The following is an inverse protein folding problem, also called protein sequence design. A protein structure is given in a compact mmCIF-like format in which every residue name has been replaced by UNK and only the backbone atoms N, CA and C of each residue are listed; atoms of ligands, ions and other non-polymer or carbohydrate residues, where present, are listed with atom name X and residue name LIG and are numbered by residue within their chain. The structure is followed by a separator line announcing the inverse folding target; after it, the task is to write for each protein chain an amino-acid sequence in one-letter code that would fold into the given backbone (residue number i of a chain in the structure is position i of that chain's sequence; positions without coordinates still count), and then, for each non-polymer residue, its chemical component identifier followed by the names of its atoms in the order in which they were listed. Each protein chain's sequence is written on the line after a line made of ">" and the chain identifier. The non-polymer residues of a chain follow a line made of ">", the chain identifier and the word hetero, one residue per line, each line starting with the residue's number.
data_IF_272778678846
#
_entry.id   IF_272778678846
#
_cell.length_a   1.000
_cell.length_b   1.000
_cell.length_c   1.000
_cell.angle_alpha   90.00
_cell.angle_beta   90.00
_cell.angle_gamma   90.00
#
_symmetry.space_group_name_H-M   'P 1'
#
loop_
_entity.id
_entity.type
_entity.pdbx_description
1 polymer ?
#
# COMPACT_ATOMS: atom_id res chain seq x y z
N UNK A 1 5.93 24.58 -23.27
CA UNK A 1 6.05 22.66 -23.50
C UNK A 1 6.27 21.95 -22.52
N UNK A 2 7.54 21.83 -21.24
CA UNK A 2 7.41 21.70 -20.17
C UNK A 2 6.36 21.46 -19.15
N UNK A 3 5.56 22.18 -19.12
CA UNK A 3 4.36 21.95 -18.05
C UNK A 3 3.80 20.86 -18.00
N UNK A 4 3.29 20.34 -18.90
CA UNK A 4 2.68 18.82 -18.99
C UNK A 4 3.36 17.30 -19.03
N UNK A 5 4.32 17.60 -18.96
CA UNK A 5 5.47 16.37 -18.93
C UNK A 5 5.26 15.53 -17.71
N UNK A 6 4.91 16.20 -16.17
CA UNK A 6 4.59 14.89 -15.48
C UNK A 6 3.20 14.75 -15.71
N UNK A 7 1.90 14.83 -16.46
CA UNK A 7 0.35 14.91 -16.23
C UNK A 7 0.98 13.63 -16.69
N UNK A 8 0.14 12.46 -15.95
CA UNK A 8 -0.36 11.09 -16.29
C UNK A 8 -1.57 11.43 -17.37
N UNK A 9 -1.56 10.18 -17.97
CA UNK A 9 -2.45 10.33 -19.15
C UNK A 9 -3.60 10.14 -18.38
N UNK A 10 -5.02 10.82 -18.54
CA UNK A 10 -6.25 9.83 -18.02
C UNK A 10 -6.53 8.35 -18.89
N UNK A 11 -5.52 8.16 -19.53
CA UNK A 11 -5.31 6.53 -20.43
C UNK A 11 -4.80 5.79 -19.15
N UNK A 12 -3.77 6.47 -18.83
CA UNK A 12 -2.62 5.69 -18.05
C UNK A 12 -3.62 4.81 -16.95
N UNK A 13 -4.45 5.37 -16.20
CA UNK A 13 -5.68 4.78 -15.52
C UNK A 13 -6.54 3.68 -16.00
N UNK A 14 -6.42 3.56 -17.21
CA UNK A 14 -7.48 2.78 -18.42
C UNK A 14 -6.34 1.63 -18.66
N UNK A 15 -5.32 2.00 -19.16
CA UNK A 15 -4.36 0.50 -19.03
C UNK A 15 -4.24 -0.54 -18.07
N UNK A 16 -4.90 -1.72 -18.15
CA UNK A 16 -4.78 -2.90 -17.42
C UNK A 16 -3.26 -3.18 -17.27
N UNK A 17 -2.97 -3.61 -16.46
CA UNK A 17 -1.27 -4.24 -15.84
C UNK A 17 -1.47 -5.89 -16.36
N UNK A 18 -0.56 -6.36 -16.24
CA UNK A 18 -0.37 -7.94 -16.49
C UNK A 18 -0.84 -8.54 -15.35
N UNK A 19 -1.76 -9.06 -15.24
CA UNK A 19 -2.54 -10.11 -14.12
C UNK A 19 -1.66 -10.59 -13.54
N UNK A 20 -0.85 -11.45 -14.03
CA UNK A 20 0.36 -12.40 -13.21
C UNK A 20 1.57 -11.30 -12.48
N UNK A 21 1.64 -10.44 -13.06
CA UNK A 21 2.56 -10.19 -12.30
C UNK A 21 1.47 -8.82 -11.18
N UNK A 22 0.20 -8.42 -11.29
CA UNK A 22 0.06 -7.81 -9.85
C UNK A 22 -1.03 -8.19 -9.04
N UNK A 23 -0.89 -9.80 -9.62
CA UNK A 23 -1.04 -10.89 -8.65
C UNK A 23 0.47 -11.24 -7.56
N UNK A 24 1.18 -11.42 -8.16
CA UNK A 24 3.05 -11.61 -7.37
C UNK A 24 2.88 -10.31 -6.83
N UNK A 25 2.74 -8.71 -6.96
CA UNK A 25 2.90 -7.69 -6.28
C UNK A 25 1.90 -7.75 -5.18
N UNK A 26 0.48 -8.01 -5.33
CA UNK A 26 -0.62 -8.26 -4.19
C UNK A 26 0.35 -9.25 -3.30
N UNK A 27 0.62 -10.36 -3.72
CA UNK A 27 1.07 -11.10 -2.72
C UNK A 27 2.28 -11.07 -1.93
N UNK A 28 3.07 -10.27 -2.70
CA UNK A 28 4.26 -9.96 -1.91
C UNK A 28 4.10 -9.09 -1.12
N UNK A 29 3.01 -7.33 -1.45
CA UNK A 29 2.07 -6.42 -0.14
C UNK A 29 1.59 -7.67 0.82
N UNK A 30 0.63 -8.44 0.97
CA UNK A 30 0.13 -9.07 2.31
C UNK A 30 1.44 -9.74 2.62
N UNK A 31 2.37 -10.82 2.05
CA UNK A 31 3.79 -10.95 3.28
C UNK A 31 3.78 -9.85 3.64
N UNK A 32 4.21 -8.56 3.03
CA UNK A 32 5.01 -7.65 4.36
C UNK A 32 4.25 -7.11 5.22
N UNK A 33 2.74 -7.41 4.86
CA UNK A 33 1.97 -6.72 5.85
C UNK A 33 1.59 -7.76 7.08
N UNK A 34 1.86 -8.96 6.64
CA UNK A 34 2.45 -10.17 7.41
C UNK A 34 2.78 -9.98 8.68
N UNK A 35 4.44 -9.66 8.48
CA UNK A 35 5.55 -8.99 8.93
C UNK A 35 5.37 -7.97 9.75
N UNK A 36 4.48 -7.20 9.42
CA UNK A 36 4.84 -5.67 10.12
C UNK A 36 3.63 -5.99 10.79
N UNK A 37 2.35 -6.90 10.97
CA UNK A 37 1.56 -6.90 11.69
C UNK A 37 1.99 -7.99 12.88
N UNK A 38 2.79 -8.89 12.77
CA UNK A 38 3.59 -9.56 13.79
C UNK A 38 4.65 -8.47 14.26
N UNK A 39 5.37 -7.51 13.81
CA UNK A 39 6.13 -6.62 14.70
C UNK A 39 5.19 -5.42 15.26
N UNK A 40 4.08 -5.35 14.76
CA UNK A 40 2.87 -4.75 15.48
C UNK A 40 2.69 -5.10 17.03
N UNK A 41 1.81 -6.38 16.72
CA UNK A 41 2.01 -6.93 18.26
C UNK A 41 3.08 -6.84 18.78
N UNK A 42 4.07 -7.31 18.79
CA UNK A 42 5.03 -7.14 19.74
C UNK A 42 5.65 -5.79 19.92
N UNK A 43 5.15 -4.30 19.06
CA UNK A 43 5.43 -3.42 19.77
C UNK A 43 4.14 -3.11 20.61
N UNK A 44 3.32 -3.45 20.54
CA UNK A 44 2.25 -3.63 21.77
C UNK A 44 2.51 -4.01 22.70
N UNK A 45 2.96 -5.20 23.20
CA UNK A 45 3.48 -6.05 24.29
C UNK A 45 5.22 -5.17 24.95
N UNK A 46 5.81 -4.45 24.03
CA UNK A 46 6.44 -3.89 24.77
C UNK A 46 5.86 -2.40 25.49
N UNK A 47 4.90 -1.84 24.76
CA UNK A 47 4.43 -0.70 24.99
C UNK A 47 3.93 -0.65 26.16
N UNK A 48 2.61 -1.50 26.73
CA UNK A 48 2.83 -2.22 27.85
C UNK A 48 3.56 -2.30 28.60
N UNK A 49 5.04 -2.30 28.76
CA UNK A 49 5.87 -2.14 29.81
C UNK A 49 6.49 -1.04 30.37
N UNK A 50 6.08 0.34 28.99
CA UNK A 50 7.02 1.11 29.04
C UNK A 50 6.38 2.64 29.82
N UNK A 51 6.81 3.18 30.23
CA UNK A 51 6.31 4.43 30.86
C UNK A 51 5.93 6.00 29.10
N UNK A 52 5.28 6.85 29.39
CA UNK A 52 4.82 7.88 28.61
C UNK A 52 5.88 8.13 28.27
N UNK A 53 6.66 8.48 29.00
CA UNK A 53 8.31 9.42 27.93
C UNK A 53 9.25 8.72 27.53
N UNK A 54 9.25 7.39 27.72
CA UNK A 54 9.80 6.66 26.86
C UNK A 54 9.19 5.92 25.25
N UNK A 55 7.66 6.32 25.76
CA UNK A 55 6.93 5.86 24.24
C UNK A 55 6.95 7.18 23.37
N UNK A 56 6.94 8.30 23.69
CA UNK A 56 7.47 9.38 22.60
C UNK A 56 8.26 9.63 22.11
N UNK A 57 9.51 8.95 22.77
CA UNK A 57 11.16 8.62 21.81
C UNK A 57 10.89 7.37 21.20
N UNK A 58 10.54 6.47 21.98
CA UNK A 58 10.22 5.03 20.88
C UNK A 58 10.61 4.99 19.62
N UNK A 59 9.43 5.49 18.80
CA UNK A 59 9.39 5.65 16.85
C UNK A 59 10.03 6.27 16.70
N UNK A 60 11.37 7.47 17.44
CA UNK A 60 12.35 8.20 16.83
C UNK A 60 13.49 6.82 16.24
N UNK A 61 13.63 6.85 14.87
CA UNK A 61 15.10 6.54 14.45
C UNK A 61 14.43 4.50 13.79
N UNK A 62 13.63 4.47 14.35
CA UNK A 62 12.86 2.71 14.26
C UNK A 62 11.86 3.16 13.36
N UNK A 63 11.33 1.69 12.77
CA UNK A 63 10.76 1.55 11.72
C UNK A 63 8.78 1.93 12.48
N UNK A 64 8.08 2.59 12.62
CA UNK A 64 6.88 2.62 13.43
C UNK A 64 6.07 1.69 12.28
N UNK A 65 5.30 0.08 12.57
CA UNK A 65 4.99 -0.97 12.39
C UNK A 65 3.11 -0.55 12.07
N UNK A 66 2.43 0.46 12.67
CA UNK A 66 1.22 0.97 12.38
C UNK A 66 1.13 1.40 10.65
N UNK A 67 1.85 2.62 11.26
CA UNK A 67 2.40 3.80 10.47
C UNK A 67 2.22 2.77 8.80
N UNK A 68 3.43 2.14 8.83
CA UNK A 68 3.64 1.70 7.27
C UNK A 68 2.54 0.17 6.91
N UNK A 69 1.92 -0.18 7.89
CA UNK A 69 0.88 -1.08 7.62
C UNK A 69 -0.53 -0.26 7.26
N UNK A 70 -0.87 1.20 7.62
CA UNK A 70 -1.58 1.64 6.97
C UNK A 70 -1.05 2.36 5.64
N UNK A 71 0.01 2.61 5.03
CA UNK A 71 0.66 2.87 3.96
C UNK A 71 0.51 1.53 2.92
N UNK A 72 0.82 0.52 3.19
CA UNK A 72 0.63 -0.83 2.93
C UNK A 72 -0.68 -1.32 2.23
N UNK A 73 -1.72 -0.77 2.92
CA UNK A 73 -2.98 -1.28 2.98
C UNK A 73 -3.70 -0.03 1.75
N UNK A 74 -3.59 1.20 1.85
CA UNK A 74 -3.61 2.18 0.91
C UNK A 74 -3.03 2.05 -0.43
N UNK A 75 -1.73 1.85 -0.35
CA UNK A 75 -1.31 1.46 -1.54
C UNK A 75 -1.83 0.31 -2.18
N UNK A 76 -2.00 -0.83 -1.69
CA UNK A 76 -3.11 -2.01 -2.35
C UNK A 76 -4.22 -1.81 -2.66
N UNK A 77 -5.04 -1.23 -2.01
CA UNK A 77 -6.42 -0.76 -1.66
C UNK A 77 -6.40 -0.19 -3.53
N UNK A 78 -5.49 1.20 -3.59
CA UNK A 78 -5.96 1.52 -4.74
C UNK A 78 -5.45 0.99 -6.36
N UNK A 79 -4.26 0.28 -5.75
CA UNK A 79 -3.76 -0.39 -7.23
C UNK A 79 -5.01 -1.50 -7.36
N UNK A 80 -5.40 -2.27 -6.67
CA UNK A 80 -7.02 -2.89 -6.48
C UNK A 80 -8.31 -2.65 -7.18
N UNK A 81 -8.86 -1.55 -6.59
CA UNK A 81 -9.36 -0.67 -7.45
C UNK A 81 -9.64 -0.26 -8.40
N UNK A 82 -8.11 0.32 -9.22
CA UNK A 82 -7.79 0.63 -10.54
C UNK A 82 -8.10 -0.37 -11.70
N UNK A 83 -7.75 -1.24 -10.88
CA UNK A 83 -6.60 -2.46 -11.74
C UNK A 83 -8.75 -3.60 -12.49
N UNK A 84 -9.44 -3.37 -11.06
CA UNK A 84 -10.61 -3.88 -11.11
C UNK A 84 -11.50 -3.24 -11.94
N UNK A 85 -11.60 -1.39 -11.91
CA UNK A 85 -12.47 -0.74 -12.53
C UNK A 85 -11.92 -0.80 -14.09
N UNK A 86 -10.74 -0.36 -14.64
CA UNK A 86 -9.99 -0.60 -15.95
C UNK A 86 -10.39 -2.25 -16.63
N UNK A 87 -10.31 -3.47 -15.80
CA UNK A 87 -11.21 -4.59 -16.71
C UNK A 87 -12.20 -4.35 -16.98
N UNK A 88 -13.24 -4.17 -15.97
CA UNK A 88 -14.65 -3.67 -16.48
C UNK A 88 -14.80 -2.82 -16.72
N UNK A 89 -14.30 -1.35 -17.45
CA UNK A 89 -14.24 -0.45 -18.20
C UNK A 89 -14.10 -1.02 -19.56
N UNK A 90 -13.06 -1.63 -19.64
CA UNK A 90 -13.04 -2.43 -20.78
C UNK A 90 -13.62 -3.40 -22.00
N UNK A 91 -14.21 -3.95 -20.96
CA UNK A 91 -15.27 -4.94 -21.47
C UNK A 91 -16.39 -4.44 -22.04
N UNK A 92 -16.81 -3.10 -21.61
CA UNK A 92 -17.93 -2.18 -22.16
C UNK A 92 -17.69 -1.41 -22.93
N UNK A 93 -16.01 -0.63 -23.33
CA UNK A 93 -15.92 0.32 -23.62
C UNK A 93 -15.52 -0.32 -25.38
N UNK A 94 -14.46 -1.36 -25.22
CA UNK A 94 -14.20 -2.23 -26.55
C UNK A 94 -14.81 -3.76 -26.74
N UNK A 95 -15.90 -2.62 -27.59
CA UNK A 95 -16.83 -3.99 -27.89
C UNK A 95 -16.64 -4.45 -29.56
#
# INVERSE_FOLDING_TARGET
>A
MLLNLHKKSWMDGLTIQDFNQHSEQNASVVKQMLDLSKNYIKSLEEEEKMTPEQLAIRNVGKQDPKRHLEENVDALMTSNIVQCLAAMMSLVVFK
#
